data_IF_813534864485
#
_entry.id   IF_813534864485
#
_cell.length_a   1.000
_cell.length_b   1.000
_cell.length_c   1.000
_cell.angle_alpha   90.00
_cell.angle_beta   90.00
_cell.angle_gamma   90.00
#
_symmetry.space_group_name_H-M   'P 1'
#
loop_
_entity.id
_entity.type
_entity.pdbx_description
1 polymer ?
#
# COMPACT_ATOMS: atom_id res chain seq x y z
N UNK A 1 5.88 21.67 86.01
CA UNK A 1 6.67 20.48 85.56
C UNK A 1 7.94 20.55 86.37
N UNK A 2 8.45 19.70 86.68
CA UNK A 2 10.01 19.71 87.79
C UNK A 2 10.70 19.64 86.34
N UNK A 3 11.86 19.74 86.86
CA UNK A 3 13.19 19.65 85.90
C UNK A 3 13.15 18.52 85.20
N UNK A 4 13.61 17.30 85.61
CA UNK A 4 13.34 15.88 85.16
C UNK A 4 11.87 15.74 84.08
N UNK A 5 11.06 16.90 83.57
CA UNK A 5 10.04 16.59 82.66
C UNK A 5 10.54 17.68 81.50
N UNK A 6 10.94 18.28 81.92
CA UNK A 6 11.56 19.64 80.73
C UNK A 6 12.90 18.16 80.60
N UNK A 7 13.86 17.85 80.93
CA UNK A 7 14.82 16.82 80.09
C UNK A 7 14.63 16.13 79.61
N UNK A 8 13.55 15.03 80.36
CA UNK A 8 12.64 13.66 79.12
C UNK A 8 11.96 14.66 77.87
N UNK A 9 10.96 15.91 77.83
CA UNK A 9 10.49 16.28 76.31
C UNK A 9 12.14 16.65 75.68
N UNK A 10 13.04 17.54 76.22
CA UNK A 10 14.33 17.76 75.02
C UNK A 10 14.64 16.64 74.39
N UNK A 11 15.05 15.27 75.42
CA UNK A 11 15.25 14.47 74.56
C UNK A 11 14.61 13.39 74.05
N UNK A 12 13.18 13.67 73.90
CA UNK A 12 12.24 12.96 72.78
C UNK A 12 12.43 14.30 71.48
N UNK A 13 12.84 15.34 71.64
CA UNK A 13 12.44 16.16 70.34
C UNK A 13 13.93 16.20 69.84
N UNK A 14 14.78 15.67 70.46
CA UNK A 14 16.25 15.27 69.92
C UNK A 14 16.41 14.21 68.76
N UNK A 15 15.53 13.01 69.24
CA UNK A 15 15.59 11.41 69.39
C UNK A 15 14.43 11.19 67.46
N UNK A 16 13.52 12.46 67.96
CA UNK A 16 12.60 12.72 67.24
C UNK A 16 13.28 13.48 65.58
N UNK A 17 13.76 14.36 65.81
CA UNK A 17 15.11 15.13 64.76
C UNK A 17 15.57 14.29 64.53
N UNK A 18 15.96 13.41 64.78
CA UNK A 18 17.01 12.15 64.40
C UNK A 18 16.20 11.30 63.81
N UNK A 19 15.37 11.02 63.56
CA UNK A 19 14.74 9.51 63.23
C UNK A 19 14.37 10.55 61.75
N UNK A 20 13.55 11.84 61.91
CA UNK A 20 13.17 12.29 60.79
C UNK A 20 14.41 12.93 59.54
N UNK A 21 15.30 13.28 60.08
CA UNK A 21 16.31 13.70 59.57
C UNK A 21 17.16 12.41 58.41
N UNK A 22 16.98 11.18 59.13
CA UNK A 22 17.41 9.98 58.77
C UNK A 22 16.33 9.44 57.70
N UNK A 23 14.96 9.54 58.17
CA UNK A 23 13.89 9.34 56.86
C UNK A 23 13.94 10.16 55.74
N UNK A 24 14.36 11.21 55.96
CA UNK A 24 14.25 12.39 54.61
C UNK A 24 15.46 11.97 53.77
N UNK A 25 16.57 11.72 54.45
CA UNK A 25 18.00 11.73 53.13
C UNK A 25 18.09 10.38 52.81
N UNK A 26 17.23 9.05 53.24
CA UNK A 26 17.01 8.00 53.05
C UNK A 26 15.84 8.14 51.77
N UNK A 27 15.16 8.93 51.56
CA UNK A 27 13.89 9.66 50.66
C UNK A 27 14.66 10.49 49.48
N UNK A 28 15.73 11.05 49.95
CA UNK A 28 16.28 11.77 49.06
C UNK A 28 17.74 10.84 47.92
N UNK A 29 18.05 9.94 49.04
CA UNK A 29 18.73 9.00 48.19
C UNK A 29 17.82 8.11 47.19
N UNK A 30 17.21 7.41 47.98
CA UNK A 30 16.05 6.21 46.80
C UNK A 30 15.00 6.98 45.93
N UNK A 31 15.10 8.38 45.91
CA UNK A 31 14.16 9.04 44.63
C UNK A 31 15.08 8.98 43.31
N UNK A 32 16.56 9.13 43.20
CA UNK A 32 16.96 9.08 42.44
C UNK A 32 17.17 7.75 41.51
N UNK A 33 16.24 7.45 40.86
CA UNK A 33 15.93 6.70 39.76
C UNK A 33 17.41 6.65 38.58
N UNK A 34 18.15 7.45 38.33
CA UNK A 34 18.68 7.30 37.22
C UNK A 34 20.52 6.88 37.91
N UNK A 35 20.82 6.27 39.08
CA UNK A 35 21.70 5.79 39.98
C UNK A 35 21.74 4.42 40.05
N UNK A 36 22.74 3.65 39.91
CA UNK A 36 22.66 2.32 40.32
C UNK A 36 22.16 1.63 41.42
N UNK A 37 21.13 0.61 41.40
CA UNK A 37 20.29 0.46 43.32
C UNK A 37 21.81 -0.05 44.20
N UNK A 38 22.92 -0.64 43.95
CA UNK A 38 23.93 -0.75 44.52
C UNK A 38 24.66 0.14 45.04
N UNK A 39 25.02 1.32 44.31
CA UNK A 39 25.19 2.57 44.87
C UNK A 39 23.95 3.50 45.90
N UNK A 40 22.81 3.54 45.65
CA UNK A 40 21.88 4.03 45.94
C UNK A 40 21.51 3.50 48.01
N UNK A 41 21.78 1.85 47.96
CA UNK A 41 22.07 1.08 49.00
C UNK A 41 23.03 1.39 49.75
N UNK A 42 24.23 1.54 49.62
CA UNK A 42 25.82 2.09 49.63
C UNK A 42 25.72 3.40 50.60
N UNK A 43 24.59 4.42 49.75
CA UNK A 43 24.45 5.08 50.13
C UNK A 43 23.47 5.81 51.75
N UNK A 44 22.27 4.43 51.29
CA UNK A 44 21.14 4.88 52.50
C UNK A 44 22.10 3.90 53.89
N UNK A 45 22.74 2.93 53.62
CA UNK A 45 23.15 2.63 54.70
C UNK A 45 24.40 3.44 55.79
N UNK A 46 24.69 5.10 54.49
CA UNK A 46 25.58 5.62 55.66
C UNK A 46 24.94 6.56 56.46
N UNK A 47 23.44 7.08 55.86
CA UNK A 47 22.19 7.89 56.59
C UNK A 47 21.80 7.15 57.78
N UNK A 48 21.91 5.96 58.05
CA UNK A 48 21.20 4.88 58.69
C UNK A 48 21.35 5.29 60.38
N UNK A 49 23.25 5.10 60.59
CA UNK A 49 23.47 5.19 61.53
C UNK A 49 22.78 6.39 62.67
N UNK A 50 22.76 7.35 62.19
CA UNK A 50 22.73 8.88 63.17
C UNK A 50 21.26 8.77 63.33
N UNK A 51 20.46 8.03 62.68
CA UNK A 51 19.06 8.17 62.70
C UNK A 51 18.55 7.27 64.51
N UNK A 52 19.36 6.76 65.03
CA UNK A 52 19.66 5.99 66.00
C UNK A 52 20.09 6.64 67.02
N UNK A 53 19.42 6.16 68.57
CA UNK A 53 20.16 6.82 70.02
C UNK A 53 21.41 6.32 70.08
N UNK A 54 22.21 5.34 69.87
CA UNK A 54 23.30 5.13 70.00
C UNK A 54 23.79 5.33 68.92
N UNK A 55 24.20 6.72 68.09
CA UNK A 55 24.79 6.76 66.82
C UNK A 55 26.33 6.06 66.75
N UNK A 56 27.06 6.24 67.52
CA UNK A 56 28.05 6.04 67.37
C UNK A 56 28.60 4.14 67.14
N UNK A 57 28.26 3.59 68.27
CA UNK A 57 28.32 1.97 68.17
C UNK A 57 27.35 1.65 67.07
N UNK A 58 26.55 2.50 66.52
CA UNK A 58 25.04 1.63 65.76
C UNK A 58 26.07 1.77 64.07
N UNK A 59 25.57 0.31 63.50
CA UNK A 59 26.27 -0.30 62.24
C UNK A 59 24.11 -0.75 61.39
N UNK A 60 24.63 -0.23 59.88
CA UNK A 60 23.42 -0.65 58.96
C UNK A 60 23.88 -1.92 58.48
N UNK A 61 23.45 -2.62 57.59
CA UNK A 61 23.43 -3.51 56.86
C UNK A 61 22.08 -3.83 55.57
N UNK A 62 22.11 -3.75 54.15
CA UNK A 62 21.32 -3.72 53.54
C UNK A 62 21.26 -5.78 52.72
N UNK A 63 20.95 -6.76 52.67
CA UNK A 63 21.04 -7.73 51.77
C UNK A 63 20.18 -7.59 50.82
N UNK A 64 20.31 -7.78 49.37
CA UNK A 64 19.47 -7.86 48.47
C UNK A 64 20.39 -8.82 46.97
N UNK A 65 19.48 -9.59 46.63
CA UNK A 65 20.13 -10.14 46.07
C UNK A 65 21.30 -10.79 46.05
N UNK A 66 21.55 -11.58 47.21
CA UNK A 66 22.58 -12.26 47.41
C UNK A 66 23.83 -10.83 47.48
N UNK A 67 23.86 -10.53 47.74
CA UNK A 67 24.96 -9.23 47.93
C UNK A 67 24.57 -8.05 49.38
N UNK A 68 25.80 -8.03 50.08
CA UNK A 68 25.84 -7.18 51.17
C UNK A 68 26.23 -5.93 50.88
N UNK A 69 25.35 -4.70 51.49
CA UNK A 69 26.07 -3.47 51.84
C UNK A 69 26.20 -2.99 53.13
N UNK A 70 27.43 -2.50 53.03
CA UNK A 70 27.81 -1.91 54.90
C UNK A 70 28.86 -0.90 54.49
N UNK A 71 29.15 0.00 55.25
CA UNK A 71 30.08 0.71 55.41
C UNK A 71 31.59 0.45 56.30
N UNK A 72 31.25 -0.05 56.70
CA UNK A 72 32.64 -0.96 57.59
C UNK A 72 31.96 -2.05 58.29
N UNK A 73 32.92 -3.33 58.12
CA UNK A 73 33.01 -4.67 58.52
C UNK A 73 33.13 -4.13 59.77
N UNK A 74 32.27 -5.33 61.11
CA UNK A 74 32.03 -5.48 62.30
C UNK A 74 31.85 -6.66 62.74
N UNK A 75 31.77 -6.92 63.58
CA UNK A 75 31.45 -8.64 64.36
C UNK A 75 30.11 -8.42 64.55
N UNK A 76 29.06 -9.28 64.30
CA UNK A 76 27.81 -9.59 64.47
C UNK A 76 27.89 -9.37 66.12
N UNK A 77 26.54 -8.82 66.48
CA UNK A 77 26.36 -8.55 68.21
C UNK A 77 24.94 -9.14 67.93
N UNK A 78 24.74 -10.04 69.36
CA UNK A 78 23.47 -10.14 69.84
C UNK A 78 22.03 -8.95 69.68
N UNK A 79 22.94 -7.54 69.88
CA UNK A 79 22.19 -6.29 69.89
C UNK A 79 21.81 -5.94 68.06
N UNK A 80 20.89 -6.64 67.68
CA UNK A 80 20.49 -6.62 66.21
C UNK A 80 18.80 -6.41 66.15
N UNK A 81 18.33 -5.41 65.19
CA UNK A 81 17.02 -5.21 64.70
C UNK A 81 17.01 -5.76 63.26
N UNK A 82 16.23 -6.45 62.55
CA UNK A 82 15.92 -6.75 61.31
C UNK A 82 14.42 -6.56 60.56
N UNK A 83 14.47 -6.20 60.04
CA UNK A 83 13.25 -6.03 58.81
C UNK A 83 13.64 -6.76 57.27
N UNK A 84 12.67 -7.36 57.18
CA UNK A 84 12.30 -7.67 55.64
C UNK A 84 12.39 -7.04 55.05
N UNK A 85 13.14 -6.84 53.22
CA UNK A 85 12.52 -6.03 52.35
C UNK A 85 11.66 -6.51 51.45
N UNK A 86 10.66 -6.00 51.39
CA UNK A 86 9.30 -6.99 50.12
C UNK A 86 9.01 -6.16 49.35
N UNK A 87 9.16 -6.70 48.37
CA UNK A 87 8.64 -6.16 46.65
C UNK A 87 7.81 -7.20 46.23
N UNK A 88 6.51 -6.85 45.68
CA UNK A 88 5.07 -7.58 45.26
C UNK A 88 5.17 -8.96 46.19
N UNK A 89 4.87 -8.64 47.46
CA UNK A 89 4.80 -9.65 48.23
C UNK A 89 5.76 -10.95 48.13
N UNK A 90 7.05 -10.69 47.74
CA UNK A 90 8.40 -11.73 48.11
C UNK A 90 9.20 -10.73 48.99
N UNK A 91 10.31 -11.85 49.74
CA UNK A 91 10.83 -11.04 50.11
C UNK A 91 12.23 -11.02 49.34
N UNK A 92 13.03 -9.69 48.95
CA UNK A 92 13.94 -9.51 48.27
C UNK A 92 15.20 -9.73 48.62
N UNK A 93 15.25 -9.38 50.12
CA UNK A 93 16.45 -8.62 50.93
C UNK A 93 16.09 -8.37 52.14
N UNK A 94 16.84 -7.78 53.11
CA UNK A 94 16.68 -7.48 54.71
C UNK A 94 17.23 -6.22 55.07
N UNK A 95 16.96 -5.70 55.67
CA UNK A 95 18.18 -4.28 56.55
C UNK A 95 17.77 -4.98 57.76
N UNK A 96 19.18 -4.40 58.19
CA UNK A 96 19.70 -5.35 59.72
C UNK A 96 20.39 -3.79 60.17
N UNK A 97 20.28 -3.56 61.50
CA UNK A 97 20.84 -2.66 62.34
C UNK A 97 21.43 -3.09 63.98
N UNK A 98 22.58 -3.09 64.03
CA UNK A 98 23.57 -3.32 65.62
C UNK A 98 24.20 -2.14 66.03
N UNK A 99 23.96 -2.96 67.47
CA UNK A 99 25.07 -1.74 67.97
C UNK A 99 25.84 -2.82 68.50
N UNK A 100 27.43 -2.00 68.24
CA UNK A 100 28.46 -3.12 68.47
C UNK A 100 28.91 -3.36 70.09
N UNK A 101 28.55 -2.22 70.80
CA UNK A 101 28.79 -2.46 72.17
C UNK A 101 27.04 -2.85 73.40
N UNK A 102 27.66 -3.20 74.36
CA UNK A 102 26.26 -3.47 75.33
C UNK A 102 25.93 -2.16 75.70
N UNK A 103 24.43 -2.29 75.04
CA UNK A 103 23.93 -0.69 75.59
C UNK A 103 22.47 -1.60 76.87
N UNK A 104 22.28 -0.28 77.55
CA UNK A 104 21.12 -0.71 78.21
C UNK A 104 19.82 -0.99 77.63
N UNK A 105 18.63 -1.73 78.65
CA UNK A 105 17.60 -1.92 78.04
C UNK A 105 16.75 -1.59 77.80
N UNK A 106 15.88 -0.76 76.72
CA UNK A 106 14.89 -0.04 76.68
C UNK A 106 13.49 -1.11 75.86
N UNK A 107 13.28 -1.00 74.69
CA UNK A 107 11.62 -1.65 74.83
C UNK A 107 12.37 -2.73 73.94
N UNK A 108 12.87 -2.76 72.63
CA UNK A 108 13.15 -3.76 71.92
C UNK A 108 14.95 -4.20 72.29
N UNK A 109 15.16 -4.96 73.14
CA UNK A 109 16.57 -5.01 73.32
C UNK A 109 16.95 -3.55 74.11
N UNK A 110 18.56 -3.21 73.55
CA UNK A 110 18.63 -2.16 73.42
C UNK A 110 17.55 -1.08 72.62
N UNK A 111 16.95 -1.12 71.86
CA UNK A 111 16.20 -0.46 71.22
C UNK A 111 15.10 -0.11 71.46
N UNK A 112 14.81 1.36 71.20
CA UNK A 112 13.29 2.24 71.46
C UNK A 112 12.28 1.53 70.45
N UNK A 113 10.82 1.67 70.74
CA UNK A 113 9.85 1.37 70.28
C UNK A 113 9.96 2.35 68.51
N UNK A 114 10.19 3.62 68.58
CA UNK A 114 10.21 4.17 67.69
C UNK A 114 11.17 3.86 66.62
N UNK A 115 12.62 3.74 67.30
CA UNK A 115 13.38 3.21 66.30
C UNK A 115 13.17 1.66 65.66
N UNK A 116 11.97 0.93 66.15
CA UNK A 116 11.75 -0.26 65.99
C UNK A 116 10.60 0.16 63.96
N UNK A 117 9.98 1.35 64.43
CA UNK A 117 9.00 1.88 63.52
C UNK A 117 9.72 2.22 62.24
N UNK A 118 11.10 2.99 62.54
CA UNK A 118 12.06 3.87 61.36
C UNK A 118 12.79 2.57 60.57
N UNK A 119 13.15 1.24 61.29
CA UNK A 119 13.67 0.25 60.42
C UNK A 119 12.37 0.03 59.40
N UNK A 120 11.23 -0.60 60.46
CA UNK A 120 10.28 -0.88 59.29
C UNK A 120 9.87 -0.03 58.29
N UNK A 121 9.81 1.43 58.36
CA UNK A 121 9.53 2.61 57.40
C UNK A 121 10.74 2.13 55.83
N UNK A 122 11.82 2.51 56.49
CA UNK A 122 12.98 2.67 55.94
C UNK A 122 13.28 1.00 54.97
N UNK A 123 12.89 -0.31 55.58
CA UNK A 123 12.29 -1.56 54.62
C UNK A 123 11.67 -1.30 53.40
N UNK A 124 10.33 -0.44 54.10
CA UNK A 124 9.25 -0.76 52.98
C UNK A 124 9.20 0.42 51.79
N UNK A 125 10.31 1.43 52.21
CA UNK A 125 10.67 2.58 51.18
C UNK A 125 11.47 1.80 50.36
N UNK A 126 12.46 1.23 50.97
CA UNK A 126 13.96 0.18 50.39
C UNK A 126 12.92 -0.60 48.72
N UNK A 127 11.90 -1.13 49.65
CA UNK A 127 11.04 -2.38 48.48
C UNK A 127 10.48 -1.43 47.67
N UNK A 128 9.98 -0.71 47.88
CA UNK A 128 9.55 0.78 46.70
C UNK A 128 10.56 1.26 45.52
N UNK A 129 11.42 1.51 46.53
CA UNK A 129 12.28 1.90 45.02
C UNK A 129 13.24 1.03 44.12
N UNK A 130 13.39 -0.50 45.18
CA UNK A 130 13.25 -1.40 43.95
C UNK A 130 12.74 -1.85 42.94
N UNK A 131 11.32 -1.96 43.03
CA UNK A 131 10.11 -2.06 41.96
C UNK A 131 10.31 -0.63 41.19
N UNK A 132 10.52 0.31 41.48
CA UNK A 132 10.69 2.35 40.72
C UNK A 132 11.54 1.60 39.58
N UNK A 133 13.20 0.81 40.21
CA UNK A 133 14.04 0.54 38.95
C UNK A 133 13.64 -0.23 38.20
N UNK A 134 12.90 -1.19 38.75
CA UNK A 134 12.79 -2.96 37.52
C UNK A 134 12.06 -1.92 36.47
N UNK A 135 11.11 -0.99 36.77
CA UNK A 135 10.28 -0.55 35.89
C UNK A 135 10.46 0.25 34.86
N UNK A 136 11.59 1.36 35.82
CA UNK A 136 12.41 2.36 34.88
C UNK A 136 13.13 1.62 33.69
N UNK A 137 14.05 0.20 34.20
CA UNK A 137 15.30 0.19 33.62
C UNK A 137 14.04 -1.23 32.30
N UNK A 138 12.69 -1.31 32.23
CA UNK A 138 12.14 -2.60 31.93
C UNK A 138 11.73 -1.25 30.82
N UNK A 139 11.24 -0.06 30.86
CA UNK A 139 10.92 0.78 30.08
C UNK A 139 11.93 1.24 28.97
N UNK A 140 13.34 1.56 29.80
CA UNK A 140 13.83 1.83 28.76
C UNK A 140 14.92 0.67 27.22
N UNK A 141 14.72 -0.48 27.84
CA UNK A 141 14.72 -1.58 26.74
C UNK A 141 13.53 -1.55 26.33
N UNK A 142 12.41 -1.31 26.58
CA UNK A 142 11.20 -1.39 25.60
C UNK A 142 11.20 -0.14 24.15
N UNK A 143 11.54 1.14 25.20
CA UNK A 143 11.84 2.22 24.40
C UNK A 143 13.13 1.87 22.82
N UNK A 144 13.92 1.43 23.21
CA UNK A 144 15.05 0.99 22.73
C UNK A 144 14.79 0.04 21.41
N UNK A 145 14.10 -1.17 21.76
CA UNK A 145 13.50 -2.46 20.94
C UNK A 145 12.24 -1.58 20.35
N UNK A 146 11.63 -0.73 20.37
CA UNK A 146 10.51 0.38 19.61
C UNK A 146 11.51 0.76 18.40
N UNK A 147 12.61 1.51 18.74
CA UNK A 147 13.57 2.53 18.13
C UNK A 147 13.87 1.78 17.18
N UNK A 148 14.70 0.57 17.44
CA UNK A 148 14.84 -0.83 16.23
C UNK A 148 14.26 -0.79 15.33
N UNK A 149 13.05 -1.33 15.72
CA UNK A 149 12.12 -1.97 14.97
C UNK A 149 11.42 -0.38 13.89
N UNK A 150 11.56 0.43 14.62
CA UNK A 150 10.67 1.67 13.59
C UNK A 150 11.60 1.84 12.48
N UNK A 151 13.02 1.80 13.05
CA UNK A 151 14.61 2.20 12.18
C UNK A 151 14.34 0.85 10.74
N UNK A 152 14.23 -0.40 11.02
CA UNK A 152 14.12 -1.70 10.64
C UNK A 152 12.80 -1.29 9.54
N UNK A 153 11.58 -1.29 10.03
CA UNK A 153 10.42 -0.36 8.86
C UNK A 153 11.04 0.65 7.88
N UNK A 154 11.51 1.61 8.46
CA UNK A 154 12.04 3.27 7.49
C UNK A 154 12.63 2.92 6.54
N UNK A 155 13.30 1.43 6.42
CA UNK A 155 14.75 1.25 5.42
C UNK A 155 14.43 -0.07 4.45
N UNK A 156 12.60 -0.74 4.50
CA UNK A 156 12.32 -2.28 4.01
C UNK A 156 12.36 -2.25 2.48
N UNK A 157 12.11 -0.40 1.86
CA UNK A 157 11.92 0.19 0.35
C UNK A 157 13.18 -0.48 -0.38
N UNK A 158 14.99 -0.63 0.38
CA UNK A 158 15.80 -0.38 -0.03
C UNK A 158 15.96 -1.46 -1.01
N UNK A 159 15.82 -2.74 -0.39
CA UNK A 159 16.07 -4.14 -1.12
C UNK A 159 15.36 -4.25 -2.25
N UNK A 160 13.90 -4.11 -2.38
CA UNK A 160 13.14 -4.44 -3.66
C UNK A 160 13.65 -3.22 -4.58
N UNK A 161 13.71 -2.00 -4.49
CA UNK A 161 14.81 -1.08 -5.25
C UNK A 161 16.03 -1.66 -6.03
N UNK A 162 16.71 -2.30 -4.77
CA UNK A 162 18.20 -2.32 -5.41
C UNK A 162 18.50 -3.68 -6.21
N UNK A 163 17.09 -4.62 -6.04
CA UNK A 163 16.96 -5.98 -6.80
C UNK A 163 16.71 -5.05 -8.18
N UNK A 164 15.65 -4.39 -7.75
CA UNK A 164 15.22 -3.77 -9.44
C UNK A 164 16.24 -3.51 -9.92
N UNK A 165 17.34 -2.62 -9.75
CA UNK A 165 18.11 -1.80 -10.18
C UNK A 165 19.30 -2.92 -10.71
N UNK A 166 19.39 -3.69 -9.72
CA UNK A 166 20.19 -5.14 -10.39
C UNK A 166 19.76 -6.06 -11.69
N UNK A 167 18.82 -6.50 -11.79
CA UNK A 167 17.72 -7.46 -12.31
C UNK A 167 17.09 -6.49 -13.66
N UNK A 168 17.14 -5.71 -13.56
CA UNK A 168 16.63 -4.65 -14.90
C UNK A 168 16.85 -3.23 -14.90
N UNK A 169 18.03 -2.73 -15.31
CA UNK A 169 18.80 -1.66 -15.42
C UNK A 169 17.90 -0.43 -16.16
N UNK A 170 17.00 -0.76 -16.85
CA UNK A 170 16.39 -0.31 -17.84
C UNK A 170 15.06 -0.21 -17.41
N UNK A 171 14.41 -1.04 -17.03
CA UNK A 171 13.01 -0.86 -15.99
C UNK A 171 13.10 0.04 -14.67
N UNK A 172 14.62 -0.07 -14.17
CA UNK A 172 14.72 0.72 -13.01
C UNK A 172 14.71 2.13 -13.63
N UNK A 173 15.33 2.59 -14.56
CA UNK A 173 15.80 4.16 -15.20
C UNK A 173 14.03 4.60 -15.41
N UNK A 174 13.41 3.71 -15.69
CA UNK A 174 11.99 4.55 -16.32
C UNK A 174 11.06 4.53 -14.83
N UNK A 175 11.15 3.59 -14.05
CA UNK A 175 10.60 4.26 -13.00
C UNK A 175 11.02 4.70 -11.82
N UNK A 176 12.40 4.98 -11.55
CA UNK A 176 13.16 6.07 -10.84
C UNK A 176 12.58 7.34 -12.07
N UNK A 177 12.42 7.94 -12.98
CA UNK A 177 11.60 8.80 -13.65
C UNK A 177 9.99 9.13 -13.38
N UNK A 178 9.40 7.92 -13.44
CA UNK A 178 7.85 8.03 -13.15
C UNK A 178 7.81 8.46 -11.63
N UNK A 179 9.00 8.20 -10.70
CA UNK A 179 9.26 8.46 -9.24
C UNK A 179 9.21 9.81 -9.25
N UNK A 180 10.15 10.89 -9.86
CA UNK A 180 10.44 12.05 -10.07
C UNK A 180 9.24 12.86 -10.46
N UNK A 181 8.65 12.20 -11.50
CA UNK A 181 7.49 13.08 -12.28
C UNK A 181 6.01 12.90 -10.68
N UNK A 182 5.97 11.72 -9.99
CA UNK A 182 5.10 11.47 -8.95
C UNK A 182 5.14 12.55 -7.98
N UNK A 183 6.71 13.18 -7.64
CA UNK A 183 6.70 13.60 -6.43
C UNK A 183 6.65 15.12 -6.72
N UNK A 184 7.07 15.84 -8.06
CA UNK A 184 6.42 16.93 -8.59
C UNK A 184 5.33 16.95 -8.69
N UNK A 185 4.47 16.40 -8.94
CA UNK A 185 2.68 16.64 -9.02
C UNK A 185 2.42 16.42 -7.66
N UNK A 186 2.37 15.59 -7.00
CA UNK A 186 2.42 15.83 -5.72
C UNK A 186 3.13 17.46 -4.88
N UNK A 187 3.38 17.92 -5.40
CA UNK A 187 4.19 19.44 -4.62
C UNK A 187 5.34 18.82 -3.30
N UNK A 188 5.94 17.61 -3.84
CA UNK A 188 6.90 17.70 -2.44
C UNK A 188 8.00 18.81 -2.42
N UNK A 189 8.72 19.33 -1.80
CA UNK A 189 9.19 20.12 -1.24
C UNK A 189 10.57 19.19 -1.40
N UNK A 190 12.03 19.87 -2.45
CA UNK A 190 13.00 18.88 -3.25
C UNK A 190 12.67 18.10 -4.39
N UNK A 191 11.28 18.39 -4.97
CA UNK A 191 10.61 17.83 -6.24
C UNK A 191 10.98 18.25 -7.01
N UNK A 192 10.89 19.84 -7.20
CA UNK A 192 11.82 20.32 -8.40
C UNK A 192 12.71 20.83 -8.64
N UNK A 193 13.77 20.36 -7.74
CA UNK A 193 15.03 21.20 -7.66
C UNK A 193 15.74 19.49 -7.98
N UNK A 194 14.92 18.35 -7.57
CA UNK A 194 15.22 16.41 -8.03
C UNK A 194 15.14 16.58 -9.61
N UNK A 195 13.82 17.20 -10.15
CA UNK A 195 14.04 17.24 -11.31
C UNK A 195 14.79 18.25 -12.38
N UNK A 196 15.29 19.25 -12.04
CA UNK A 196 16.22 20.55 -12.38
C UNK A 196 17.44 19.70 -12.53
N UNK A 197 18.13 18.98 -11.55
CA UNK A 197 18.86 18.42 -11.32
C UNK A 197 19.30 17.30 -12.61
N UNK A 198 18.33 16.63 -12.57
CA UNK A 198 18.11 15.19 -14.11
C UNK A 198 17.67 15.64 -15.54
N UNK A 199 16.79 16.94 -15.40
CA UNK A 199 16.73 17.16 -16.62
C UNK A 199 17.03 18.42 -17.38
N UNK A 200 17.96 19.36 -16.44
CA UNK A 200 18.44 20.68 -16.49
C UNK A 200 17.65 21.95 -15.87
N UNK A 201 17.93 23.29 -15.60
CA UNK A 201 17.58 24.19 -15.40
C UNK A 201 16.06 24.36 -16.68
N UNK A 202 14.69 24.83 -16.46
CA UNK A 202 14.16 25.30 -17.45
C UNK A 202 14.50 27.23 -17.48
N UNK A 203 15.24 27.33 -18.80
CA UNK A 203 15.45 28.62 -18.80
C UNK A 203 14.04 29.23 -19.63
N UNK A 204 13.36 30.47 -18.68
CA UNK A 204 12.43 30.92 -19.19
C UNK A 204 12.45 31.75 -20.54
N UNK A 205 12.39 31.24 -21.68
CA UNK A 205 12.99 31.48 -22.83
C UNK A 205 11.22 31.89 -23.27
N UNK A 206 10.95 33.03 -23.66
CA UNK A 206 9.75 33.77 -23.92
C UNK A 206 8.78 32.95 -25.20
N UNK A 207 9.89 32.78 -25.97
CA UNK A 207 8.92 31.28 -27.02
C UNK A 207 8.49 30.07 -26.53
N UNK A 208 8.90 29.29 -25.58
CA UNK A 208 8.53 28.17 -25.06
C UNK A 208 6.95 27.56 -25.13
N UNK A 209 6.02 28.76 -25.28
CA UNK A 209 4.53 28.53 -25.04
C UNK A 209 3.87 28.38 -26.93
N UNK A 210 5.60 28.99 -27.35
CA UNK A 210 5.21 28.84 -29.29
C UNK A 210 5.93 27.50 -29.65
N UNK A 211 5.03 26.69 -30.44
CA UNK A 211 5.14 25.23 -30.91
C UNK A 211 6.31 25.31 -31.91
N UNK A 212 7.71 25.41 -31.40
CA UNK A 212 8.99 25.80 -31.61
C UNK A 212 9.77 24.06 -30.95
N UNK A 213 10.79 24.22 -32.70
CA UNK A 213 11.61 23.14 -32.31
C UNK A 213 12.48 23.28 -30.86
N UNK A 214 12.60 22.38 -29.76
CA UNK A 214 13.93 23.14 -28.83
C UNK A 214 14.67 21.70 -29.27
N UNK A 215 15.91 22.25 -28.72
CA UNK A 215 16.92 21.36 -28.55
C UNK A 215 17.12 20.09 -27.81
N UNK A 216 17.10 18.60 -27.92
CA UNK A 216 16.90 17.53 -27.02
C UNK A 216 18.02 18.17 -25.83
N UNK A 217 17.52 17.83 -24.63
CA UNK A 217 18.42 17.83 -23.77
C UNK A 217 18.77 16.47 -23.06
N UNK A 218 20.28 15.86 -22.39
CA UNK A 218 20.11 14.70 -22.18
C UNK A 218 20.02 14.66 -20.61
N UNK A 219 19.58 13.75 -20.11
CA UNK A 219 18.70 13.27 -18.66
C UNK A 219 20.22 12.67 -17.97
N UNK A 220 20.42 13.34 -17.06
CA UNK A 220 21.67 13.05 -15.90
C UNK A 220 20.95 11.73 -15.02
N UNK A 221 21.28 10.71 -15.90
CA UNK A 221 21.34 9.34 -15.51
C UNK A 221 22.03 8.98 -14.46
N UNK A 222 23.07 9.03 -13.69
CA UNK A 222 23.43 8.93 -12.70
C UNK A 222 23.04 9.28 -11.63
N UNK A 223 22.15 10.61 -11.75
CA UNK A 223 21.40 10.80 -10.33
C UNK A 223 20.46 10.07 -10.04
N UNK A 224 19.51 9.52 -11.69
CA UNK A 224 18.50 8.39 -11.00
C UNK A 224 19.41 7.48 -10.86
N UNK A 225 20.39 6.39 -10.85
CA UNK A 225 21.16 5.46 -10.63
C UNK A 225 21.56 5.59 -9.06
N UNK A 226 22.18 6.83 -8.38
CA UNK A 226 21.99 7.00 -6.99
C UNK A 226 20.97 7.36 -6.46
N UNK A 227 19.78 6.17 -6.87
CA UNK A 227 18.62 5.84 -6.18
C UNK A 227 17.90 7.45 -5.63
N UNK A 228 18.24 8.75 -5.64
CA UNK A 228 17.84 10.08 -5.17
C UNK A 228 16.51 10.22 -5.37
N UNK A 229 15.48 9.85 -5.94
CA UNK A 229 14.17 10.02 -6.39
C UNK A 229 13.61 8.88 -5.20
N UNK A 230 14.04 7.48 -4.81
CA UNK A 230 13.34 6.99 -3.87
C UNK A 230 13.64 7.13 -2.44
N UNK A 231 15.32 7.90 -2.00
CA UNK A 231 14.96 8.69 -0.85
C UNK A 231 14.64 9.87 -0.19
N UNK A 232 14.28 10.86 -1.47
CA UNK A 232 13.13 11.69 -1.37
C UNK A 232 11.97 11.20 -1.15
N UNK A 233 11.13 10.21 -2.24
CA UNK A 233 9.81 9.71 -1.75
C UNK A 233 9.76 8.83 -0.57
N UNK A 234 11.03 8.23 -0.31
CA UNK A 234 11.05 7.76 1.48
C UNK A 234 10.45 8.74 2.63
N UNK A 235 11.37 10.02 2.15
CA UNK A 235 11.24 11.18 3.26
C UNK A 235 9.69 11.88 3.19
N UNK A 236 9.08 11.51 2.44
CA UNK A 236 7.82 12.04 2.97
C UNK A 236 6.74 11.40 2.66
N UNK A 237 6.60 9.89 2.01
CA UNK A 237 5.65 9.33 1.79
C UNK A 237 5.71 7.72 2.22
N UNK A 238 6.91 7.22 3.17
CA UNK A 238 7.33 6.39 3.52
C UNK A 238 8.09 5.37 2.68
N UNK A 239 8.14 3.91 3.39
CA UNK A 239 8.95 2.72 3.02
C UNK A 239 7.94 2.09 1.79
N UNK A 240 6.47 2.20 2.53
CA UNK A 240 5.41 1.00 1.79
C UNK A 240 4.76 1.74 0.77
N UNK A 241 4.75 2.82 0.83
CA UNK A 241 4.02 3.90 -0.17
C UNK A 241 5.27 3.50 -1.11
N UNK A 242 6.46 4.27 -1.02
CA UNK A 242 7.38 3.81 -2.16
C UNK A 242 7.22 3.01 -3.08
N UNK A 243 7.43 1.18 -2.02
CA UNK A 243 7.13 -0.38 -2.22
C UNK A 243 6.21 -0.51 -3.34
N UNK A 244 5.01 0.44 -2.61
CA UNK A 244 3.67 0.24 -3.41
C UNK A 244 3.80 0.63 -5.12
N UNK A 245 4.09 1.37 -4.73
CA UNK A 245 4.11 2.88 -6.17
C UNK A 245 5.19 1.88 -7.46
N UNK A 246 6.21 1.44 -6.82
CA UNK A 246 7.59 0.73 -7.82
C UNK A 246 6.80 -0.72 -8.31
N UNK A 247 5.92 -1.16 -7.30
CA UNK A 247 5.42 -2.50 -7.56
C UNK A 247 4.16 -2.28 -8.91
N UNK A 248 3.54 -1.06 -8.45
CA UNK A 248 2.61 -0.71 -9.54
C UNK A 248 2.62 -0.39 -11.25
N UNK A 249 4.27 0.85 -11.10
CA UNK A 249 4.76 0.93 -12.29
C UNK A 249 5.82 -0.16 -13.08
N UNK A 250 6.15 -1.23 -11.96
CA UNK A 250 6.57 -2.50 -12.11
C UNK A 250 5.48 -3.34 -13.21
N UNK A 251 4.43 -3.33 -12.68
CA UNK A 251 3.33 -4.02 -13.27
C UNK A 251 2.91 -2.97 -14.38
N UNK A 252 2.66 -2.08 -14.64
CA UNK A 252 2.29 -1.37 -15.70
C UNK A 252 2.84 -1.42 -16.95
N UNK A 253 4.46 -1.60 -16.58
CA UNK A 253 5.52 -1.79 -17.76
C UNK A 253 5.75 -3.34 -17.88
N UNK A 254 5.30 -4.18 -17.32
CA UNK A 254 4.95 -5.49 -17.77
C UNK A 254 3.92 -5.78 -18.53
N UNK A 255 2.52 -5.27 -18.36
CA UNK A 255 1.17 -4.49 -18.86
C UNK A 255 1.29 -3.97 -20.53
N UNK A 256 2.27 -3.05 -20.33
CA UNK A 256 2.80 -1.96 -21.61
C UNK A 256 2.22 -2.68 -23.11
N UNK A 257 2.59 -4.03 -23.28
CA UNK A 257 2.12 -4.44 -24.44
C UNK A 257 0.57 -4.51 -25.37
N UNK A 258 -0.33 -4.50 -24.12
CA UNK A 258 -1.58 -4.05 -24.97
C UNK A 258 -1.81 -3.20 -25.02
N UNK A 259 -1.74 -1.77 -24.50
CA UNK A 259 -1.64 -0.62 -24.93
C UNK A 259 -0.80 0.02 -26.07
N UNK A 260 0.07 -0.74 -26.74
CA UNK A 260 1.27 -0.56 -27.32
C UNK A 260 0.26 -1.37 -28.99
N UNK A 261 -0.60 -1.95 -28.85
CA UNK A 261 -0.89 -3.03 -29.41
C UNK A 261 -2.13 -2.01 -29.94
N UNK A 262 -3.11 -1.66 -29.37
CA UNK A 262 -4.37 -0.99 -29.39
C UNK A 262 -3.75 0.56 -29.82
N UNK A 263 -3.12 1.20 -29.70
CA UNK A 263 -2.55 2.45 -30.14
C UNK A 263 -2.14 2.61 -31.50
N UNK A 264 -1.62 1.09 -31.46
CA UNK A 264 -0.81 0.78 -32.93
C UNK A 264 -2.17 0.93 -34.32
N UNK A 265 -2.59 1.33 -34.90
CA UNK A 265 -3.53 1.90 -35.67
C UNK A 265 -3.45 0.12 -36.91
N UNK A 266 -2.08 -0.02 -37.01
CA UNK A 266 -1.59 -1.03 -37.93
C UNK A 266 -1.57 -2.64 -37.25
N UNK A 267 -2.49 -2.85 -36.10
CA UNK A 267 -2.12 -3.77 -35.52
C UNK A 267 -3.80 -4.43 -35.91
N UNK A 268 -3.10 -5.99 -36.24
CA UNK A 268 -4.79 -6.48 -36.54
C UNK A 268 -5.25 -7.08 -35.54
N UNK A 269 -6.76 -7.54 -35.80
CA UNK A 269 -7.67 -7.87 -34.04
C UNK A 269 -7.09 -9.15 -33.74
N UNK A 270 -6.24 -9.98 -34.77
CA UNK A 270 -5.38 -11.08 -34.47
C UNK A 270 -4.18 -10.66 -33.60
N UNK A 271 -3.53 -9.73 -33.67
CA UNK A 271 -2.81 -9.50 -32.54
C UNK A 271 -3.13 -8.92 -31.83
N UNK A 272 -4.52 -7.93 -31.63
CA UNK A 272 -4.98 -7.50 -30.43
C UNK A 272 -5.38 -8.49 -29.88
N UNK A 273 -6.46 -9.39 -30.06
CA UNK A 273 -6.66 -11.03 -29.89
C UNK A 273 -5.40 -11.50 -28.72
N UNK A 274 -4.59 -11.58 -29.14
CA UNK A 274 -3.18 -12.64 -28.44
C UNK A 274 -3.04 -12.05 -27.57
N UNK A 275 -3.26 -10.37 -27.52
CA UNK A 275 -2.44 -9.29 -26.62
C UNK A 275 -3.15 -9.33 -25.08
N UNK A 276 -5.25 -9.59 -25.59
CA UNK A 276 -5.99 -9.20 -24.91
C UNK A 276 -5.83 -10.81 -24.31
N UNK A 277 -5.43 -12.31 -24.79
CA UNK A 277 -5.09 -13.45 -23.67
C UNK A 277 -4.20 -13.33 -22.77
N UNK A 278 -3.21 -13.14 -23.43
CA UNK A 278 -1.70 -12.78 -22.63
C UNK A 278 -1.88 -11.81 -21.48
N UNK A 279 -2.30 -10.44 -21.71
CA UNK A 279 -2.81 -9.67 -20.31
C UNK A 279 -4.03 -10.04 -19.31
N UNK A 280 -5.39 -11.23 -19.74
CA UNK A 280 -6.04 -11.59 -19.19
C UNK A 280 -5.09 -12.75 -18.43
N UNK A 281 -4.04 -13.39 -18.57
CA UNK A 281 -2.66 -14.42 -17.91
C UNK A 281 -2.21 -13.60 -17.52
N UNK A 282 -1.54 -12.55 -17.41
CA UNK A 282 -0.62 -11.64 -16.54
C UNK A 282 -1.47 -11.20 -15.59
N UNK A 283 -2.97 -10.99 -15.37
CA UNK A 283 -3.93 -10.40 -14.07
C UNK A 283 -4.55 -11.49 -13.33
N UNK A 284 -3.98 -12.69 -13.52
CA UNK A 284 -4.50 -13.72 -13.37
C UNK A 284 -3.64 -14.08 -11.61
N UNK A 285 -2.68 -13.71 -11.27
CA UNK A 285 -1.89 -13.30 -10.35
C UNK A 285 -2.45 -12.48 -9.30
N UNK A 286 -3.60 -11.88 -8.66
CA UNK A 286 -4.52 -11.14 -8.14
C UNK A 286 -3.81 -9.63 -7.81
N UNK A 287 -2.72 -9.60 -8.98
CA UNK A 287 -2.31 -8.05 -9.39
C UNK A 287 -2.68 -6.91 -9.48
N UNK A 288 -3.16 -5.77 -8.92
CA UNK A 288 -3.82 -4.39 -9.54
C UNK A 288 -2.98 -3.52 -10.34
N UNK A 289 -4.02 -2.99 -11.34
CA UNK A 289 -3.03 -1.83 -11.95
C UNK A 289 -4.54 -0.47 -11.69
N UNK A 290 -3.35 0.66 -12.08
CA UNK A 290 -4.18 1.84 -12.10
C UNK A 290 -5.06 2.10 -12.89
N UNK A 291 -6.11 2.53 -12.13
CA UNK A 291 -7.34 2.98 -12.44
C UNK A 291 -7.38 3.48 -13.59
N UNK A 292 -6.56 4.33 -14.42
CA UNK A 292 -6.28 5.24 -15.38
C UNK A 292 -5.69 4.44 -16.24
N UNK A 293 -4.86 3.18 -16.16
CA UNK A 293 -4.38 2.12 -17.10
C UNK A 293 -5.68 1.34 -17.43
N UNK A 294 -6.22 0.81 -16.65
CA UNK A 294 -7.16 0.46 -16.88
C UNK A 294 -8.32 1.10 -17.63
N UNK A 295 -8.74 2.18 -17.57
CA UNK A 295 -9.30 3.10 -18.11
C UNK A 295 -8.95 3.31 -20.26
N UNK A 296 -7.40 3.52 -20.00
CA UNK A 296 -6.56 3.04 -20.99
C UNK A 296 -6.70 2.45 -22.36
N UNK A 297 -6.89 1.28 -21.23
CA UNK A 297 -6.88 -0.04 -21.65
C UNK A 297 -8.61 -0.73 -22.56
N UNK A 298 -9.20 -0.33 -21.91
CA UNK A 298 -10.82 -0.33 -21.96
C UNK A 298 -11.19 0.37 -23.02
N UNK A 299 -11.21 1.71 -22.83
CA UNK A 299 -11.39 3.31 -23.96
C UNK A 299 -10.18 2.16 -25.28
N UNK A 300 -9.34 1.86 -25.62
CA UNK A 300 -8.86 1.60 -26.37
C UNK A 300 -9.25 -0.17 -27.22
N UNK A 301 -9.90 -0.81 -26.08
CA UNK A 301 -11.08 -2.16 -26.96
C UNK A 301 -12.01 -1.69 -27.47
N UNK A 302 -12.35 -0.88 -26.64
CA UNK A 302 -13.68 -0.35 -27.35
C UNK A 302 -13.77 0.11 -28.63
N UNK A 303 -12.82 1.07 -28.80
CA UNK A 303 -11.96 2.07 -30.00
C UNK A 303 -11.69 1.05 -31.38
N UNK A 304 -11.07 -0.33 -30.68
CA UNK A 304 -10.70 -1.17 -31.48
C UNK A 304 -11.77 -2.24 -32.52
N UNK A 305 -12.54 -2.36 -31.72
CA UNK A 305 -13.38 -3.18 -32.09
C UNK A 305 -15.55 -2.60 -32.37
N UNK A 306 -15.17 -2.00 -31.24
CA UNK A 306 -16.60 -1.27 -31.75
C UNK A 306 -16.78 0.22 -32.43
N UNK A 307 -16.38 1.21 -31.68
CA UNK A 307 -16.70 2.31 -32.26
C UNK A 307 -15.76 3.60 -31.78
N UNK A 308 -15.72 4.64 -32.60
CA UNK A 308 -14.65 5.87 -31.71
C UNK A 308 -15.52 6.73 -31.06
N UNK A 309 -16.58 6.54 -31.14
CA UNK A 309 -17.81 8.01 -30.65
C UNK A 309 -17.42 8.00 -28.89
N UNK A 310 -16.98 9.15 -28.84
CA UNK A 310 -16.64 9.79 -27.36
C UNK A 310 -18.08 9.21 -26.81
N UNK A 311 -19.18 10.00 -27.05
CA UNK A 311 -20.88 9.44 -26.41
C UNK A 311 -20.32 8.17 -25.59
N UNK A 312 -20.73 7.01 -26.54
CA UNK A 312 -20.76 5.85 -26.44
C UNK A 312 -19.08 5.28 -25.65
N UNK A 313 -17.98 5.80 -26.03
CA UNK A 313 -17.06 5.49 -25.29
C UNK A 313 -17.21 5.74 -23.53
N UNK A 314 -17.77 7.01 -22.98
CA UNK A 314 -17.81 7.62 -21.89
C UNK A 314 -19.04 6.74 -21.21
N UNK A 315 -20.04 5.67 -21.75
CA UNK A 315 -21.08 5.47 -21.14
C UNK A 315 -20.48 3.92 -21.42
N UNK A 316 -19.73 3.65 -22.09
CA UNK A 316 -19.23 2.13 -22.22
C UNK A 316 -18.12 1.55 -21.18
N UNK A 317 -16.90 2.50 -20.96
CA UNK A 317 -15.63 2.61 -20.34
C UNK A 317 -16.10 2.16 -18.56
N UNK A 318 -17.15 2.92 -18.13
CA UNK A 318 -17.49 2.39 -16.96
C UNK A 318 -18.35 0.76 -16.30
N UNK A 319 -18.77 0.30 -17.62
CA UNK A 319 -19.37 -1.10 -17.69
C UNK A 319 -18.18 -1.93 -18.10
N UNK A 320 -18.15 -1.80 -19.54
CA UNK A 320 -17.14 -2.70 -19.78
C UNK A 320 -16.04 -3.13 -19.34
N UNK A 321 -15.58 -4.57 -19.17
CA UNK A 321 -14.31 -4.96 -18.41
C UNK A 321 -13.28 -5.63 -19.92
N UNK A 322 -11.82 -5.92 -19.62
CA UNK A 322 -11.29 -6.93 -20.50
C UNK A 322 -11.58 -8.13 -20.58
N UNK A 323 -11.75 -8.91 -19.52
CA UNK A 323 -12.75 -10.71 -19.45
C UNK A 323 -14.04 -10.53 -20.62
N UNK A 324 -14.73 -9.27 -21.06
CA UNK A 324 -15.33 -9.41 -22.01
C UNK A 324 -15.32 -9.72 -23.40
N UNK A 325 -14.25 -8.86 -23.51
CA UNK A 325 -13.47 -8.66 -25.26
C UNK A 325 -13.36 -10.37 -25.00
N UNK A 326 -12.88 -11.36 -24.25
CA UNK A 326 -12.15 -12.34 -24.77
C UNK A 326 -13.19 -13.87 -25.46
N UNK A 327 -14.44 -13.28 -24.51
CA UNK A 327 -15.89 -13.96 -25.35
C UNK A 327 -16.09 -13.31 -26.68
N UNK A 328 -16.12 -11.78 -26.75
CA UNK A 328 -16.28 -11.47 -28.11
C UNK A 328 -15.35 -11.84 -29.28
N UNK A 329 -14.24 -11.82 -29.19
CA UNK A 329 -13.22 -12.48 -30.11
C UNK A 329 -13.13 -13.61 -30.19
N UNK A 330 -13.74 -14.39 -29.88
CA UNK A 330 -13.69 -16.19 -30.38
C UNK A 330 -14.92 -16.09 -31.17
N UNK A 331 -16.21 -15.15 -30.75
CA UNK A 331 -17.16 -15.07 -32.26
C UNK A 331 -16.92 -14.04 -33.62
N UNK A 332 -15.82 -13.66 -33.62
CA UNK A 332 -15.58 -12.61 -34.83
C UNK A 332 -15.11 -13.82 -35.85
N UNK A 333 -15.28 -13.57 -36.80
CA UNK A 333 -15.32 -14.17 -37.91
C UNK A 333 -13.84 -13.10 -38.65
N UNK A 334 -12.79 -13.25 -38.57
CA UNK A 334 -11.72 -12.01 -39.04
C UNK A 334 -10.70 -13.20 -39.67
N UNK A 335 -10.11 -12.61 -40.81
CA UNK A 335 -9.01 -12.88 -41.39
C UNK A 335 -7.61 -12.67 -40.76
N UNK A 336 -6.54 -12.77 -40.63
CA UNK A 336 -5.11 -12.69 -39.76
C UNK A 336 -4.86 -10.98 -39.96
N UNK A 337 -5.08 -10.25 -41.05
CA UNK A 337 -4.82 -8.91 -41.17
C UNK A 337 -6.27 -8.08 -41.65
N UNK A 338 -6.99 -8.44 -40.16
CA UNK A 338 -8.43 -7.57 -40.45
C UNK A 338 -8.00 -6.50 -39.17
N UNK A 339 -8.64 -5.34 -39.54
CA UNK A 339 -8.59 -3.79 -38.86
C UNK A 339 -9.87 -3.76 -38.13
N UNK A 340 -11.19 -4.31 -39.10
CA UNK A 340 -12.62 -3.79 -39.29
C UNK A 340 -12.78 -3.92 -37.96
N UNK A 341 -13.95 -3.04 -37.58
CA UNK A 341 -15.32 -3.18 -35.97
C UNK A 341 -16.71 -3.78 -36.36
N UNK A 342 -17.02 -4.10 -35.27
CA UNK A 342 -18.60 -4.65 -35.36
C UNK A 342 -19.72 -4.03 -35.66
N UNK A 343 -19.75 -2.74 -35.90
CA UNK A 343 -20.92 -1.85 -35.99
C UNK A 343 -21.82 -1.78 -34.88
N UNK A 344 -22.75 -0.45 -35.13
CA UNK A 344 -23.78 0.19 -34.22
C UNK A 344 -24.54 -1.08 -33.29
N UNK A 345 -25.13 -2.08 -33.85
CA UNK A 345 -25.91 -2.73 -33.13
C UNK A 345 -25.35 -3.96 -32.49
N UNK A 346 -24.37 -4.32 -33.08
CA UNK A 346 -23.42 -5.32 -32.06
C UNK A 346 -22.79 -4.49 -30.96
N UNK A 347 -22.35 -3.42 -31.30
CA UNK A 347 -21.87 -2.59 -29.93
C UNK A 347 -23.01 -2.07 -29.05
N UNK A 348 -23.85 -1.46 -29.45
CA UNK A 348 -25.22 -1.20 -28.59
C UNK A 348 -25.74 -3.04 -27.71
N UNK A 349 -25.84 -3.75 -28.66
CA UNK A 349 -25.79 -5.35 -28.00
C UNK A 349 -25.14 -5.94 -26.62
N UNK A 350 -23.82 -5.44 -26.88
CA UNK A 350 -22.54 -5.63 -26.46
C UNK A 350 -22.77 -4.66 -24.81
N UNK A 351 -23.00 -3.33 -25.27
CA UNK A 351 -22.85 -2.38 -24.06
C UNK A 351 -23.95 -2.54 -23.25
N UNK A 352 -25.07 -3.00 -23.72
CA UNK A 352 -26.47 -3.53 -22.43
C UNK A 352 -26.84 -5.00 -22.13
N UNK A 353 -25.88 -5.66 -22.47
CA UNK A 353 -24.99 -6.74 -22.16
C UNK A 353 -24.33 -6.88 -20.50
N UNK A 354 -23.46 -5.94 -21.21
CA UNK A 354 -22.39 -5.11 -20.18
C UNK A 354 -22.80 -4.95 -18.81
N UNK A 355 -23.74 -3.92 -19.39
CA UNK A 355 -24.54 -3.00 -18.06
C UNK A 355 -25.61 -3.50 -17.17
N UNK A 356 -26.18 -4.96 -18.01
CA UNK A 356 -27.30 -5.48 -17.10
C UNK A 356 -26.38 -6.75 -16.52
N UNK A 357 -25.29 -6.80 -16.86
CA UNK A 357 -24.64 -7.66 -15.80
C UNK A 357 -23.89 -7.18 -14.87
N UNK A 358 -23.56 -6.25 -14.50
CA UNK A 358 -22.69 -5.39 -13.56
C UNK A 358 -24.19 -4.86 -12.54
N UNK A 359 -24.86 -3.99 -13.24
CA UNK A 359 -26.20 -3.53 -12.12
C UNK A 359 -27.01 -4.25 -11.80
N UNK A 360 -26.82 -5.67 -12.18
CA UNK A 360 -27.53 -6.89 -11.64
C UNK A 360 -27.40 -6.92 -10.00
N UNK A 361 -26.45 -6.24 -9.16
CA UNK A 361 -26.67 -6.72 -7.92
C UNK A 361 -27.52 -5.02 -6.61
N UNK A 362 -28.84 -5.99 -6.87
CA UNK A 362 -29.65 -5.40 -5.72
C UNK A 362 -31.11 -5.32 -6.21
N UNK A 363 -31.42 -4.37 -7.28
CA UNK A 363 -32.68 -3.62 -6.96
C UNK A 363 -33.28 -2.98 -8.69
N UNK A 364 -33.07 -3.83 -9.44
CA UNK A 364 -33.16 -4.05 -11.20
C UNK A 364 -34.69 -4.89 -10.87
N UNK A 365 -36.22 -4.43 -11.42
CA UNK A 365 -37.15 -5.10 -11.20
C UNK A 365 -37.56 -6.13 -12.87
N UNK A 366 -36.08 -6.21 -13.29
CA UNK A 366 -35.93 -6.89 -14.33
C UNK A 366 -35.42 -8.13 -14.31
N UNK A 367 -36.18 -8.75 -14.36
CA UNK A 367 -36.17 -10.60 -13.89
C UNK A 367 -35.20 -11.27 -14.65
N UNK A 368 -34.78 -12.62 -14.72
CA UNK A 368 -33.92 -13.26 -15.69
C UNK A 368 -33.60 -13.13 -17.07
N UNK A 369 -32.74 -11.99 -17.95
CA UNK A 369 -32.42 -12.16 -18.65
C UNK A 369 -31.24 -12.58 -19.71
N UNK A 370 -31.74 -12.74 -20.94
CA UNK A 370 -31.07 -13.73 -22.01
C UNK A 370 -30.59 -13.11 -23.11
N UNK A 371 -29.02 -12.93 -23.26
CA UNK A 371 -28.59 -12.31 -24.67
C UNK A 371 -28.64 -13.36 -25.69
N UNK A 372 -28.96 -13.36 -27.19
CA UNK A 372 -28.63 -14.14 -27.89
C UNK A 372 -27.35 -14.76 -28.27
N UNK A 373 -26.99 -15.76 -28.46
CA UNK A 373 -25.70 -16.17 -28.79
C UNK A 373 -25.43 -16.20 -30.14
N UNK A 374 -24.72 -14.83 -30.50
CA UNK A 374 -24.12 -13.91 -31.71
C UNK A 374 -22.77 -14.09 -32.15
N UNK A 375 -22.45 -14.02 -33.50
CA UNK A 375 -21.13 -14.23 -34.01
C UNK A 375 -20.82 -13.18 -35.17
N UNK A 376 -20.03 -12.50 -35.02
CA UNK A 376 -19.72 -11.17 -35.82
C UNK A 376 -18.80 -11.28 -37.05
N UNK A 377 -19.26 -10.73 -38.23
CA UNK A 377 -18.19 -10.78 -39.35
C UNK A 377 -18.10 -8.94 -39.26
N UNK A 378 -16.26 -9.35 -38.82
CA UNK A 378 -16.00 -7.48 -39.13
C UNK A 378 -15.81 -6.83 -40.08
N UNK A 379 -16.27 -5.56 -40.22
CA UNK A 379 -16.69 -4.38 -41.32
C UNK A 379 -15.87 -4.72 -42.41
N UNK A 380 -14.41 -4.95 -42.44
CA UNK A 380 -13.13 -5.61 -43.66
C UNK A 380 -13.58 -6.45 -44.56
N UNK A 381 -14.63 -7.76 -43.76
CA UNK A 381 -15.07 -9.05 -44.58
C UNK A 381 -16.01 -8.79 -45.68
N UNK A 382 -16.70 -7.29 -46.06
CA UNK A 382 -17.17 -6.29 -46.81
C UNK A 382 -16.18 -6.16 -47.96
N UNK A 383 -15.00 -5.44 -47.46
CA UNK A 383 -13.96 -4.75 -48.31
C UNK A 383 -13.52 -5.56 -49.00
N UNK A 384 -13.28 -7.34 -48.57
CA UNK A 384 -12.25 -7.89 -48.56
C UNK A 384 -12.85 -8.93 -49.78
N UNK A 385 -14.58 -9.21 -49.49
CA UNK A 385 -14.82 -9.70 -50.57
C UNK A 385 -15.63 -8.65 -51.43
N UNK A 386 -15.18 -7.73 -51.83
CA UNK A 386 -15.35 -6.82 -52.84
C UNK A 386 -14.16 -6.89 -54.02
N UNK A 387 -12.37 -6.98 -53.33
CA UNK A 387 -11.29 -7.04 -53.80
C UNK A 387 -11.33 -8.83 -54.02
N UNK A 388 -11.84 -9.69 -53.22
CA UNK A 388 -11.52 -11.19 -53.94
C UNK A 388 -12.65 -11.58 -55.28
N UNK A 389 -13.27 -10.26 -55.21
CA UNK A 389 -13.98 -10.70 -56.20
C UNK A 389 -13.96 -9.21 -57.59
N UNK A 390 -12.64 -8.97 -57.47
CA UNK A 390 -12.33 -7.59 -58.49
C UNK A 390 -13.61 -6.68 -58.50
N UNK A 391 -13.93 -6.14 -57.75
CA UNK A 391 -15.33 -5.34 -57.64
C UNK A 391 -15.44 -4.12 -57.18
N UNK A 392 -14.07 -3.52 -57.58
CA UNK A 392 -13.17 -2.63 -57.09
C UNK A 392 -14.15 -1.10 -57.67
N UNK A 393 -14.87 -1.48 -58.95
CA UNK A 393 -16.18 -0.57 -59.27
C UNK A 393 -17.05 0.32 -58.49
N UNK A 394 -17.74 -0.80 -57.60
CA UNK A 394 -18.37 -0.66 -56.76
C UNK A 394 -18.27 0.05 -55.64
N UNK A 395 -17.12 0.52 -55.11
CA UNK A 395 -16.56 1.58 -54.15
C UNK A 395 -16.77 3.01 -54.94
N UNK A 396 -16.96 3.12 -56.08
CA UNK A 396 -17.04 4.50 -56.58
C UNK A 396 -18.41 5.32 -56.89
N UNK A 397 -19.78 4.20 -56.50
CA UNK A 397 -21.28 4.29 -56.18
C UNK A 397 -21.62 5.48 -55.58
N UNK A 398 -20.56 5.46 -54.47
CA UNK A 398 -20.61 6.89 -53.55
C UNK A 398 -20.51 8.27 -54.44
N UNK A 399 -19.77 8.49 -55.29
CA UNK A 399 -19.48 9.32 -56.52
C UNK A 399 -20.38 9.63 -57.29
N UNK A 400 -21.17 8.94 -57.55
CA UNK A 400 -22.19 8.75 -58.73
C UNK A 400 -23.28 9.69 -58.08
N UNK A 401 -24.06 10.43 -59.62
CA UNK A 401 -25.61 10.85 -59.14
C UNK A 401 -26.37 10.07 -58.89
N UNK A 402 -27.23 10.64 -57.99
CA UNK A 402 -28.28 10.05 -57.54
C UNK A 402 -28.78 9.26 -58.28
N UNK A 403 -29.70 9.40 -59.57
CA UNK A 403 -30.52 8.79 -60.49
C UNK A 403 -29.33 7.67 -60.75
N UNK A 404 -27.97 7.57 -62.05
CA UNK A 404 -27.70 6.48 -61.69
C UNK A 404 -26.78 5.69 -61.06
N UNK A 405 -27.12 6.00 -59.23
CA UNK A 405 -27.10 4.71 -58.29
C UNK A 405 -28.33 4.28 -58.32
N UNK A 406 -29.23 4.88 -58.41
CA UNK A 406 -30.75 3.66 -58.46
C UNK A 406 -31.29 3.12 -60.03
N UNK A 407 -30.13 3.49 -60.80
CA UNK A 407 -30.35 2.59 -62.14
C UNK A 407 -29.25 1.60 -61.87
N UNK A 408 -28.26 1.74 -61.83
CA UNK A 408 -27.37 0.37 -61.15
C UNK A 408 -27.39 -0.64 -60.18
N UNK A 409 -28.29 -0.13 -59.31
CA UNK A 409 -28.50 -0.51 -57.69
C UNK A 409 -29.00 -2.26 -57.90
N UNK A 410 -29.99 -2.17 -58.85
CA UNK A 410 -30.38 -3.76 -59.09
C UNK A 410 -29.05 -4.93 -59.69
N UNK A 411 -28.54 -4.13 -60.56
CA UNK A 411 -27.05 -4.72 -61.29
C UNK A 411 -26.41 -5.21 -60.18
N UNK A 412 -25.82 -4.58 -59.16
CA UNK A 412 -24.78 -4.44 -57.95
C UNK A 412 -25.36 -5.62 -57.19
N UNK A 413 -26.64 -5.74 -56.92
CA UNK A 413 -27.76 -7.19 -56.38
C UNK A 413 -27.34 -8.19 -56.55
N UNK A 414 -27.19 -8.63 -58.34
CA UNK A 414 -27.02 -9.49 -58.98
C UNK A 414 -25.76 -9.67 -58.97
N UNK A 415 -24.66 -8.74 -59.13
CA UNK A 415 -23.23 -8.71 -59.12
C UNK A 415 -22.91 -9.69 -57.87
N UNK A 416 -23.49 -9.02 -56.43
CA UNK A 416 -22.91 -9.41 -55.12
C UNK A 416 -23.44 -11.29 -55.34
N UNK A 417 -24.89 -11.29 -55.22
CA UNK A 417 -25.33 -12.75 -55.41
C UNK A 417 -24.80 -13.92 -56.00
N UNK A 418 -23.91 -13.40 -57.49
CA UNK A 418 -23.10 -14.51 -58.27
C UNK A 418 -21.79 -14.54 -57.93
N UNK A 419 -21.26 -13.38 -56.97
CA UNK A 419 -19.89 -13.51 -56.55
C UNK A 419 -19.62 -14.69 -55.15
N UNK A 420 -18.10 -14.56 -55.43
CA UNK A 420 -18.03 -15.71 -54.55
C UNK A 420 -17.16 -15.46 -52.70
N UNK A 421 -17.72 -15.88 -52.02
CA UNK A 421 -16.92 -15.61 -50.45
C UNK A 421 -15.67 -16.30 -50.40
N UNK A 422 -14.95 -15.01 -49.73
CA UNK A 422 -13.38 -15.12 -49.58
C UNK A 422 -13.12 -16.17 -48.69
N UNK A 423 -12.27 -17.65 -49.17
CA UNK A 423 -11.98 -18.61 -48.20
C UNK A 423 -12.34 -18.50 -46.80
N UNK A 424 -11.60 -17.65 -45.83
CA UNK A 424 -11.53 -17.52 -44.77
C UNK A 424 -12.98 -17.16 -43.98
N UNK A 425 -13.89 -16.46 -44.72
CA UNK A 425 -15.12 -15.90 -44.29
C UNK A 425 -16.04 -17.53 -44.38
N UNK A 426 -15.86 -18.06 -45.69
CA UNK A 426 -16.34 -19.39 -45.79
C UNK A 426 -16.32 -20.33 -44.91
N UNK A 427 -14.89 -20.51 -44.07
CA UNK A 427 -14.73 -21.27 -42.99
C UNK A 427 -14.95 -20.48 -41.81
N UNK A 428 -14.74 -19.52 -41.97
CA UNK A 428 -15.66 -19.09 -40.31
C UNK A 428 -17.03 -19.05 -39.84
N UNK A 429 -18.07 -18.66 -41.46
CA UNK A 429 -19.21 -19.51 -41.32
C UNK A 429 -19.68 -20.29 -41.21
N UNK A 430 -18.54 -21.55 -41.80
CA UNK A 430 -19.35 -22.99 -41.60
C UNK A 430 -18.87 -23.24 -40.36
N UNK A 431 -17.89 -23.13 -39.59
CA UNK A 431 -17.55 -23.26 -38.43
C UNK A 431 -19.08 -22.68 -36.96
N UNK A 432 -19.57 -21.52 -37.78
CA UNK A 432 -20.80 -21.05 -36.81
C UNK A 432 -21.64 -22.08 -37.24
N UNK A 433 -22.35 -22.38 -38.41
CA UNK A 433 -23.06 -23.67 -39.29
C UNK A 433 -22.91 -24.60 -38.16
N UNK A 434 -21.60 -25.30 -38.20
CA UNK A 434 -21.39 -26.44 -37.47
C UNK A 434 -21.82 -26.54 -35.78
N UNK A 435 -21.13 -25.32 -35.24
CA UNK A 435 -21.92 -24.67 -33.27
C UNK A 435 -23.21 -24.89 -33.78
N UNK A 436 -23.75 -23.91 -33.95
CA UNK A 436 -25.43 -23.56 -34.52
C UNK A 436 -26.23 -24.72 -33.93
N UNK A 437 -25.87 -26.05 -35.35
CA UNK A 437 -26.91 -27.36 -35.88
C UNK A 437 -27.86 -26.83 -36.09
N UNK A 438 -29.18 -27.38 -36.08
CA UNK A 438 -30.48 -27.53 -36.71
C UNK A 438 -31.37 -26.46 -35.79
N UNK A 439 -30.54 -25.39 -35.48
CA UNK A 439 -31.46 -24.04 -35.09
C UNK A 439 -31.91 -22.83 -35.92
N UNK A 440 -32.72 -22.05 -35.51
CA UNK A 440 -32.77 -21.45 -36.62
C UNK A 440 -31.98 -20.01 -36.22
N UNK A 441 -31.71 -19.27 -37.68
CA UNK A 441 -30.50 -17.68 -37.85
C UNK A 441 -31.13 -16.92 -37.88
N UNK A 442 -30.59 -15.61 -37.41
CA UNK A 442 -31.16 -14.77 -37.57
C UNK A 442 -29.65 -13.69 -38.00
N UNK A 443 -29.70 -13.51 -40.08
CA UNK A 443 -28.61 -12.57 -40.51
C UNK A 443 -29.28 -10.77 -39.95
N UNK A 444 -28.26 -10.23 -39.61
CA UNK A 444 -28.60 -8.69 -39.32
C UNK A 444 -27.04 -8.02 -39.36
N UNK A 445 -27.47 -6.75 -40.43
CA UNK A 445 -26.95 -6.40 -40.90
C UNK A 445 -26.11 -5.01 -39.94
N UNK A 446 -24.82 -4.72 -39.13
CA UNK A 446 -24.73 -3.89 -38.26
C UNK A 446 -23.70 -2.84 -38.87
N UNK A 447 -24.09 -1.66 -39.06
CA UNK A 447 -23.52 -0.80 -39.80
C UNK A 447 -22.59 0.22 -38.72
N UNK A 448 -21.41 0.58 -39.20
CA UNK A 448 -20.57 1.50 -38.20
C UNK A 448 -21.27 3.22 -38.35
N UNK A 449 -22.81 3.06 -39.12
CA UNK A 449 -22.95 4.62 -39.06
C UNK A 449 -23.86 4.25 -37.97
N UNK A 450 -24.66 3.28 -37.41
CA UNK A 450 -26.19 2.91 -37.17
C UNK A 450 -25.72 2.83 -35.64
N UNK A 451 -27.20 3.38 -34.59
CA UNK A 451 -26.81 4.03 -33.42
C UNK A 451 -25.80 5.20 -32.82
N UNK A 452 -25.89 5.55 -33.65
CA UNK A 452 -25.36 6.81 -33.14
C UNK A 452 -26.18 8.40 -32.67
N UNK A 453 -26.11 8.83 -31.14
CA UNK A 453 -26.71 9.79 -31.02
C UNK A 453 -27.10 10.73 -31.67
N UNK A 454 -28.84 11.08 -31.68
CA UNK A 454 -29.55 11.52 -32.87
C UNK A 454 -29.08 10.99 -34.07
N UNK A 455 -29.26 9.94 -34.94
CA UNK A 455 -29.66 9.38 -35.76
C UNK A 455 -30.43 8.08 -35.77
N UNK A 456 -31.32 7.93 -36.26
CA UNK A 456 -31.90 6.83 -36.25
C UNK A 456 -31.79 6.41 -38.01
N UNK A 457 -31.30 5.28 -38.33
CA UNK A 457 -30.79 4.64 -39.06
C UNK A 457 -31.99 3.41 -39.63
N UNK A 458 -33.18 3.35 -39.03
CA UNK A 458 -34.24 2.39 -38.41
C UNK A 458 -34.51 2.59 -39.84
N UNK A 459 -34.51 0.86 -40.22
CA UNK A 459 -35.38 0.09 -41.48
C UNK A 459 -34.74 0.17 -43.05
N UNK A 460 -33.41 0.85 -42.94
CA UNK A 460 -32.59 0.68 -43.94
C UNK A 460 -31.55 -0.44 -44.96
N UNK A 461 -31.44 -1.17 -43.10
CA UNK A 461 -30.72 -2.14 -43.77
C UNK A 461 -31.94 -3.45 -43.24
N UNK A 462 -31.69 -4.56 -43.65
CA UNK A 462 -32.16 -6.10 -43.86
C UNK A 462 -31.73 -6.99 -43.08
N UNK A 463 -32.66 -8.02 -42.21
CA UNK A 463 -32.82 -8.81 -41.30
C UNK A 463 -33.17 -9.64 -41.82
N UNK A 464 -32.47 -10.84 -41.88
CA UNK A 464 -33.08 -12.38 -43.06
C UNK A 464 -32.88 -13.35 -41.72
N UNK A 465 -34.41 -14.28 -41.40
CA UNK A 465 -34.75 -15.27 -40.73
C UNK A 465 -34.08 -16.86 -41.22
N UNK A 466 -33.69 -17.28 -41.01
CA UNK A 466 -33.12 -18.48 -41.69
C UNK A 466 -33.62 -19.36 -41.00
N UNK A 467 -34.15 -20.79 -41.44
CA UNK A 467 -34.49 -21.86 -40.73
C UNK A 467 -33.53 -22.98 -39.88
N UNK A 468 -32.42 -22.46 -40.84
CA UNK A 468 -31.02 -23.64 -40.48
C UNK A 468 -31.42 -24.93 -40.49
#
# INVERSE_FOLDING_TARGET
>A
MTDRDIEKLLTSLRERAKELNCLYEVEQILARLDLPLEEAFQEVVAVIPPGWQYSDVCRAMIEHDGQVYTIEEFRPTPWVQSNDIVVQGAVVGGLSVWYTEKRPKEDIGPFLNEEGRLIRTIAERLGQSILFHRMYETRLKWEEANRELAAEKQDRWRAPIELLRRSDRALYLRIARKMVNHLCWAGVDGGQELLQEIFGLQEEDPRHDLNFPARPRTVNEPVLLAGKPFELARRYLGSDAVISLTQNWVMEDKASFLPAVLNNPRSSLSEVAGAVRRFHHLLADDTELSAATLDGIHVGLIRRFLTDQLNFISVAKEYIRTEDFIDLIDRVVQSDASHGKLGGKSAGLFLAEAILRRDGSGDLSIGKFKVPRSWYVASEGLMRFIEYNDLDEVLQQKYRETSQVRQEFPNIIQLFKNSRFPPEIVKGVSMILDEVGDKPLIVRSSSLLEDRMGSAFSGKYRSLFIAN
#
